data_IF_424604435229
#
_entry.id   IF_424604435229
#
_cell.length_a   1.000
_cell.length_b   1.000
_cell.length_c   1.000
_cell.angle_alpha   90.00
_cell.angle_beta   90.00
_cell.angle_gamma   90.00
#
_symmetry.space_group_name_H-M   'P 1'
#
loop_
_entity.id
_entity.type
_entity.pdbx_description
1 polymer ?
#
# COMPACT_ATOMS: atom_id res chain seq x y z
N UNK A 1 1.84 -7.22 -2.83
CA UNK A 1 2.66 -8.29 -1.92
C UNK A 1 2.51 -7.83 -0.26
N UNK A 2 3.01 -6.95 -0.20
CA UNK A 2 2.52 -6.70 1.22
C UNK A 2 2.06 -6.79 2.05
N UNK A 3 0.60 -6.90 1.82
CA UNK A 3 -1.00 -7.74 2.18
C UNK A 3 -0.90 -8.63 2.05
N UNK A 4 0.11 -9.21 1.36
CA UNK A 4 -0.17 -10.95 1.16
C UNK A 4 0.74 -11.56 2.64
N UNK A 5 1.50 -10.75 3.23
CA UNK A 5 2.43 -11.36 4.53
C UNK A 5 1.96 -11.27 5.58
N UNK A 6 0.68 -11.46 6.14
CA UNK A 6 -0.09 -11.90 7.26
C UNK A 6 -1.05 -10.64 7.95
N UNK A 7 -1.45 -10.09 6.51
CA UNK A 7 -2.64 -9.21 7.12
C UNK A 7 -3.51 -10.17 6.41
N UNK A 8 -4.96 -10.35 7.13
CA UNK A 8 -5.88 -10.57 6.98
C UNK A 8 -6.94 -10.15 6.01
N UNK A 9 -8.19 -10.70 6.04
CA UNK A 9 -9.33 -10.14 4.90
C UNK A 9 -9.67 -8.34 5.67
N UNK A 10 -9.76 -8.42 6.70
CA UNK A 10 -10.35 -7.10 7.38
C UNK A 10 -8.78 -5.90 7.38
N UNK A 11 -7.82 -6.71 7.61
CA UNK A 11 -6.70 -5.20 7.40
C UNK A 11 -6.53 -5.01 6.14
N UNK A 12 -7.11 -6.05 5.04
CA UNK A 12 -6.63 -5.52 3.95
C UNK A 12 -7.68 -5.20 3.38
N UNK A 13 -8.86 -5.16 3.95
CA UNK A 13 -10.22 -4.41 3.23
C UNK A 13 -10.24 -3.34 3.89
N UNK A 14 -9.84 -2.41 5.17
CA UNK A 14 -10.03 -1.33 6.22
C UNK A 14 -8.60 -0.52 5.28
N UNK A 15 -7.23 -1.12 5.16
CA UNK A 15 -6.33 -0.45 4.52
C UNK A 15 -6.69 0.20 3.05
N UNK A 16 -6.84 -0.86 2.20
CA UNK A 16 -7.64 -0.85 0.79
C UNK A 16 -8.77 0.66 0.20
N UNK A 17 -9.78 0.08 1.57
CA UNK A 17 -10.65 1.02 1.91
C UNK A 17 -10.35 2.21 2.29
N UNK A 18 -9.85 2.44 2.94
CA UNK A 18 -9.49 3.82 3.51
C UNK A 18 -8.75 4.47 2.88
N UNK A 19 -7.47 3.35 1.28
CA UNK A 19 -6.70 4.90 0.56
C UNK A 19 -8.06 5.04 -0.65
N UNK A 20 -8.59 4.25 -0.88
CA UNK A 20 -9.56 5.14 -1.94
C UNK A 20 -10.88 6.36 -1.15
N UNK A 21 -11.30 5.97 0.25
CA UNK A 21 -12.41 6.64 0.89
C UNK A 21 -11.31 8.15 0.70
N UNK A 22 -10.18 7.99 1.37
CA UNK A 22 -9.17 8.96 2.41
C UNK A 22 -9.08 10.01 0.63
N UNK A 23 -8.65 9.50 -0.69
CA UNK A 23 -8.13 10.08 -1.98
C UNK A 23 -9.32 11.12 -2.21
N UNK A 24 -10.60 10.50 -2.58
CA UNK A 24 -11.61 10.77 -2.64
C UNK A 24 -12.34 11.96 -2.37
N UNK A 25 -11.67 11.72 -1.25
CA UNK A 25 -12.22 12.88 0.34
C UNK A 25 -11.28 14.18 -0.03
N UNK A 26 -10.41 14.01 -0.35
CA UNK A 26 -9.43 15.15 -0.67
C UNK A 26 -9.18 15.46 -2.25
N UNK A 27 -9.98 14.93 -3.10
CA UNK A 27 -9.43 14.76 -4.55
C UNK A 27 -10.89 14.00 -5.13
N UNK A 28 -12.00 14.67 -5.58
CA UNK A 28 -13.35 13.99 -5.20
C UNK A 28 -13.34 13.26 -7.01
N UNK A 29 -12.23 14.31 -7.40
CA UNK A 29 -12.21 14.15 -9.46
C UNK A 29 -11.32 13.07 -9.59
N UNK A 30 -10.56 12.86 -8.33
CA UNK A 30 -8.95 12.09 -8.84
C UNK A 30 -9.56 10.00 -9.71
N UNK A 31 -9.32 10.21 -10.33
CA UNK A 31 -9.31 9.12 -11.05
C UNK A 31 -8.26 8.01 -10.46
N UNK A 32 -8.80 6.81 -9.54
CA UNK A 32 -8.19 5.72 -9.40
C UNK A 32 -7.88 3.88 -10.46
N UNK A 33 -7.08 3.41 -10.27
CA UNK A 33 -6.97 2.32 -10.93
C UNK A 33 -5.98 1.84 -9.83
N UNK A 34 -6.45 0.55 -9.66
CA UNK A 34 -5.96 -0.77 -8.75
C UNK A 34 -5.13 -1.44 -9.43
N UNK A 35 -4.16 -2.01 -9.04
CA UNK A 35 -3.01 -2.84 -10.04
C UNK A 35 -2.33 -3.82 -9.17
N UNK A 36 -3.09 -5.43 -9.54
CA UNK A 36 -2.72 -6.65 -8.81
C UNK A 36 -1.15 -7.23 -9.39
N UNK A 37 -0.32 -6.83 -8.58
CA UNK A 37 0.92 -7.61 -9.46
C UNK A 37 1.15 -9.07 -9.15
N UNK A 38 2.23 -9.30 -9.67
CA UNK A 38 2.38 -10.80 -9.66
C UNK A 38 3.44 -10.77 -8.69
N UNK A 39 2.98 -12.37 -7.68
CA UNK A 39 4.01 -12.86 -6.45
C UNK A 39 4.07 -13.96 -6.88
N UNK A 40 5.73 -14.33 -6.42
CA UNK A 40 6.25 -15.81 -6.96
C UNK A 40 4.80 -17.25 -5.89
N UNK A 41 4.45 -16.98 -4.81
CA UNK A 41 3.42 -17.72 -4.55
C UNK A 41 2.02 -17.55 -4.81
N UNK A 42 1.45 -16.84 -5.77
CA UNK A 42 0.37 -16.79 -6.86
C UNK A 42 0.56 -17.63 -7.92
N UNK A 43 1.65 -17.69 -8.46
CA UNK A 43 1.46 -18.55 -9.55
C UNK A 43 1.47 -20.02 -9.38
N UNK A 44 1.23 -21.03 -8.54
CA UNK A 44 0.57 -22.30 -8.49
C UNK A 44 -0.83 -21.97 -8.15
N UNK A 45 -1.50 -20.92 -7.50
CA UNK A 45 -2.68 -20.93 -7.65
C UNK A 45 -3.40 -20.51 -8.95
N UNK A 46 -2.51 -19.74 -9.66
CA UNK A 46 -3.25 -19.20 -11.41
C UNK A 46 -3.29 -19.90 -11.92
N UNK A 47 -2.21 -20.94 -12.43
CA UNK A 47 -1.71 -22.15 -12.76
C UNK A 47 -2.95 -23.22 -12.40
N UNK A 48 -3.83 -23.10 -11.57
CA UNK A 48 -4.91 -24.01 -11.10
C UNK A 48 -6.09 -23.37 -11.39
N UNK A 49 -5.94 -21.97 -11.88
CA UNK A 49 -7.39 -21.28 -11.97
C UNK A 49 -7.92 -20.60 -10.60
N UNK A 50 -7.29 -20.70 -9.49
CA UNK A 50 -7.50 -19.98 -8.22
C UNK A 50 -7.19 -18.51 -7.91
N UNK A 51 -8.00 -17.74 -8.03
CA UNK A 51 -7.30 -16.26 -8.06
C UNK A 51 -6.80 -16.10 -6.20
N UNK A 52 -5.69 -15.17 -6.20
CA UNK A 52 -5.42 -14.84 -4.86
C UNK A 52 -6.44 -14.32 -4.43
N UNK A 53 -6.21 -14.79 -2.61
CA UNK A 53 -7.28 -13.86 -1.61
C UNK A 53 -7.16 -12.96 -1.70
N UNK A 54 -6.01 -12.07 -1.56
CA UNK A 54 -5.59 -10.95 -1.91
C UNK A 54 -6.43 -9.82 -2.83
N UNK A 55 -6.09 -10.45 -3.84
CA UNK A 55 -6.67 -10.06 -5.33
C UNK A 55 -8.01 -9.81 -4.68
N UNK A 56 -8.97 -10.94 -4.39
CA UNK A 56 -10.30 -10.91 -4.52
C UNK A 56 -10.74 -10.12 -3.17
N UNK A 57 -9.92 -9.88 -1.97
CA UNK A 57 -10.40 -9.23 -1.11
C UNK A 57 -10.17 -7.59 -1.63
N UNK A 58 -9.07 -7.26 -2.36
CA UNK A 58 -9.16 -5.59 -3.16
C UNK A 58 -10.32 -5.78 -4.31
N UNK A 59 -10.40 -6.63 -4.78
CA UNK A 59 -11.68 -6.75 -5.66
C UNK A 59 -13.14 -6.42 -5.48
N UNK A 60 -12.89 -6.71 -4.33
CA UNK A 60 -14.40 -6.32 -3.74
C UNK A 60 -14.45 -4.85 -2.91
N UNK A 61 -13.39 -4.33 -2.55
CA UNK A 61 -13.15 -2.89 -2.70
C UNK A 61 -13.26 -1.92 -3.85
N UNK A 62 -12.24 -2.86 -4.87
CA UNK A 62 -12.75 -1.89 -5.99
C UNK A 62 -14.37 -1.73 -6.73
N UNK A 63 -14.76 -2.92 -6.45
CA UNK A 63 -15.84 -3.12 -7.03
C UNK A 63 -16.99 -2.19 -6.24
N UNK A 64 -16.87 -2.39 -4.69
CA UNK A 64 -17.77 -1.29 -4.46
C UNK A 64 -17.82 -0.01 -4.35
N UNK A 65 -16.37 0.64 -4.60
CA UNK A 65 -16.53 1.99 -5.04
C UNK A 65 -16.26 2.33 -6.35
N UNK A 66 -16.53 1.40 -7.33
CA UNK A 66 -16.79 1.74 -9.03
C UNK A 66 -15.21 2.35 -9.00
N UNK A 67 -14.09 1.13 -8.46
CA UNK A 67 -12.88 1.60 -8.59
C UNK A 67 -12.77 0.89 -10.23
N UNK A 68 -11.69 1.21 -11.36
CA UNK A 68 -10.73 0.42 -12.33
C UNK A 68 -9.64 -0.17 -11.81
N UNK A 69 -10.15 -2.01 -11.87
CA UNK A 69 -8.47 -2.57 -11.78
C UNK A 69 -8.20 -3.54 -12.82
N UNK A 70 -6.54 -3.37 -12.82
CA UNK A 70 -5.91 -4.68 -13.98
C UNK A 70 -5.14 -5.42 -12.93
N UNK A 71 -5.44 -6.73 -13.36
CA UNK A 71 -5.26 -7.95 -12.28
C UNK A 71 -4.12 -8.80 -13.66
N UNK A 72 -2.56 -7.54 -13.74
CA UNK A 72 -1.74 -8.20 -14.06
C UNK A 72 -1.22 -9.34 -13.72
N UNK A 73 -1.18 -9.65 -12.11
CA UNK A 73 -0.86 -11.08 -12.01
C UNK A 73 -1.03 -12.56 -13.01
N UNK A 74 -2.35 -12.00 -13.27
CA UNK A 74 -3.18 -13.23 -14.12
C UNK A 74 -2.60 -12.95 -15.54
N UNK A 75 -2.32 -11.71 -15.83
CA UNK A 75 -2.04 -11.47 -17.56
C UNK A 75 -0.50 -12.09 -17.54
N UNK A 76 0.22 -11.94 -16.58
CA UNK A 76 1.90 -12.75 -16.30
C UNK A 76 1.80 -14.01 -16.41
N UNK A 77 0.54 -14.61 -15.66
CA UNK A 77 0.91 -15.85 -15.73
C UNK A 77 0.64 -16.87 -16.82
N UNK A 78 -0.73 -16.22 -17.35
CA UNK A 78 -0.82 -16.68 -18.66
C UNK A 78 0.13 -16.76 -19.64
N UNK A 79 0.66 -15.47 -19.80
CA UNK A 79 1.90 -15.79 -20.96
C UNK A 79 2.82 -16.16 -20.37
N UNK A 80 3.36 -16.48 -18.92
CA UNK A 80 4.05 -18.03 -18.67
C UNK A 80 3.40 -19.08 -19.74
N UNK A 81 2.26 -19.39 -19.37
CA UNK A 81 1.35 -20.61 -19.76
C UNK A 81 1.56 -20.95 -21.10
N UNK A 82 1.39 -19.56 -21.81
CA UNK A 82 1.78 -19.61 -23.31
C UNK A 82 2.92 -19.79 -23.66
N UNK A 83 4.08 -19.95 -23.18
CA UNK A 83 5.62 -19.82 -23.07
C UNK A 83 6.44 -18.60 -23.92
N UNK A 84 5.43 -17.61 -23.42
CA UNK A 84 6.36 -16.35 -24.27
C UNK A 84 7.66 -15.93 -23.20
N UNK A 85 7.29 -16.34 -21.78
CA UNK A 85 8.78 -15.89 -20.77
C UNK A 85 8.37 -17.31 -19.71
N UNK A 86 9.57 -16.85 -19.08
CA UNK A 86 9.17 -18.25 -17.82
C UNK A 86 9.57 -16.89 -16.52
N UNK A 87 9.86 -17.46 -15.26
CA UNK A 87 9.34 -16.24 -14.46
C UNK A 87 10.84 -15.80 -14.05
N UNK A 88 11.93 -16.47 -14.45
CA UNK A 88 13.21 -15.96 -14.15
C UNK A 88 13.59 -15.00 -15.38
N UNK A 89 12.99 -14.89 -16.64
CA UNK A 89 13.24 -14.60 -17.55
C UNK A 89 12.00 -13.41 -17.02
N UNK A 90 11.24 -13.26 -16.84
CA UNK A 90 10.05 -12.14 -16.39
C UNK A 90 11.04 -11.26 -15.14
N UNK A 91 11.71 -11.71 -14.57
CA UNK A 91 13.06 -11.14 -13.46
C UNK A 91 12.25 -11.14 -11.85
N UNK A 92 11.19 -12.16 -11.53
CA UNK A 92 10.76 -11.84 -10.51
C UNK A 92 10.04 -11.11 -9.89
N UNK A 93 9.50 -11.33 -8.42
CA UNK A 93 8.68 -10.03 -7.94
C UNK A 93 9.21 -8.90 -8.14
N UNK A 94 10.38 -8.37 -8.25
CA UNK A 94 10.79 -7.02 -9.00
C UNK A 94 10.95 -7.32 -10.19
N UNK A 95 10.45 -6.84 -10.97
CA UNK A 95 10.57 -7.64 -12.95
C UNK A 95 11.78 -7.12 -13.57
N UNK A 96 12.35 -7.55 -14.31
CA UNK A 96 13.49 -6.96 -14.99
C UNK A 96 12.88 -6.11 -16.12
N UNK A 97 13.85 -5.35 -16.42
CA UNK A 97 13.76 -4.59 -18.00
C UNK A 97 11.93 -4.51 -18.93
N UNK A 98 11.97 -5.92 -19.07
CA UNK A 98 11.09 -7.00 -19.92
C UNK A 98 9.84 -6.97 -19.02
N UNK A 99 10.01 -7.41 -17.98
CA UNK A 99 8.68 -7.79 -17.30
C UNK A 99 7.79 -5.91 -17.10
N UNK A 100 8.36 -5.26 -16.84
CA UNK A 100 7.94 -4.04 -17.01
C UNK A 100 7.53 -3.77 -18.02
N UNK A 101 8.33 -4.10 -19.44
CA UNK A 101 7.46 -4.05 -20.72
C UNK A 101 5.62 -4.32 -20.92
N UNK A 102 5.46 -5.25 -20.04
CA UNK A 102 4.55 -6.56 -20.28
C UNK A 102 3.14 -5.24 -19.02
N UNK A 103 4.01 -5.23 -17.96
CA UNK A 103 2.99 -4.17 -16.92
C UNK A 103 2.54 -2.61 -17.50
N UNK A 104 3.43 -2.06 -18.37
CA UNK A 104 3.35 -1.10 -19.26
C UNK A 104 2.24 -1.17 -20.22
N UNK A 105 2.10 -2.26 -21.38
CA UNK A 105 1.38 -2.57 -22.24
C UNK A 105 0.06 -2.87 -21.74
N UNK A 106 -0.16 -3.39 -20.58
CA UNK A 106 -1.89 -3.27 -19.69
C UNK A 106 -2.13 -2.09 -19.39
N UNK A 107 -1.62 -1.32 -18.69
CA UNK A 107 -1.81 -0.11 -18.43
C UNK A 107 -2.00 0.73 -19.44
N UNK A 108 -1.51 0.76 -20.41
CA UNK A 108 -1.58 1.66 -21.90
C UNK A 108 -3.24 1.06 -22.26
N UNK A 109 -3.13 -0.21 -22.34
CA UNK A 109 -4.36 -0.94 -23.14
C UNK A 109 -6.08 -0.12 -21.90
N UNK A 110 -5.00 0.13 -20.88
CA UNK A 110 -6.46 0.99 -19.86
C UNK A 110 -6.74 2.02 -20.60
N UNK A 111 -6.02 2.78 -20.63
CA UNK A 111 -5.67 4.52 -21.40
C UNK A 111 -6.19 4.77 -22.44
N UNK A 112 -5.80 3.62 -23.78
CA UNK A 112 -5.95 3.56 -25.11
C UNK A 112 -7.66 3.53 -25.07
N UNK A 113 -8.16 2.48 -24.16
CA UNK A 113 -9.77 2.14 -23.99
C UNK A 113 -10.22 3.49 -23.32
N UNK A 114 -10.17 4.15 -22.06
CA UNK A 114 -10.91 4.94 -21.15
C UNK A 114 -10.67 6.31 -22.25
N UNK A 115 -9.33 6.76 -22.80
CA UNK A 115 -9.29 7.72 -23.84
C UNK A 115 -9.43 8.12 -25.47
N UNK A 116 -10.28 6.76 -25.40
CA UNK A 116 -10.63 6.55 -27.19
C UNK A 116 -11.61 7.83 -27.32
N UNK A 117 -11.82 8.05 -28.51
CA UNK A 117 -12.93 9.36 -28.97
C UNK A 117 -12.48 10.45 -28.14
N UNK A 118 -13.44 11.26 -28.56
CA UNK A 118 -13.45 12.82 -28.07
C UNK A 118 -13.18 13.05 -26.64
N UNK A 119 -12.05 12.89 -25.93
CA UNK A 119 -11.78 12.93 -24.40
C UNK A 119 -11.90 14.70 -24.16
N UNK A 120 -11.80 16.11 -24.98
CA UNK A 120 -11.64 17.27 -24.80
C UNK A 120 -13.37 17.04 -24.32
N UNK A 121 -14.44 16.54 -24.54
CA UNK A 121 -15.69 16.96 -24.55
C UNK A 121 -16.24 15.83 -23.35
N UNK A 122 -15.68 15.46 -22.78
CA UNK A 122 -15.49 14.13 -21.44
C UNK A 122 -15.38 15.20 -20.36
N UNK A 123 -16.62 15.68 -19.26
CA UNK A 123 -16.61 16.20 -18.73
C UNK A 123 -16.16 15.75 -16.73
N UNK A 124 -15.19 16.20 -16.61
CA UNK A 124 -14.53 15.81 -15.31
C UNK A 124 -15.82 15.95 -13.84
N UNK A 125 -16.02 15.15 -13.65
CA UNK A 125 -16.77 14.91 -12.47
C UNK A 125 -16.54 13.48 -11.14
N UNK A 126 -16.52 14.24 -9.61
CA UNK A 126 -16.81 13.96 -9.15
C UNK A 126 -17.22 12.44 -8.62
N UNK A 127 -15.97 11.60 -8.32
CA UNK A 127 -16.45 9.81 -8.20
C UNK A 127 -17.63 10.01 -6.73
N UNK A 128 -18.44 9.18 -6.91
CA UNK A 128 -19.06 8.60 -6.22
C UNK A 128 -18.30 8.09 -4.75
N UNK A 129 -19.04 8.71 -3.75
CA UNK A 129 -18.29 7.45 -2.24
C UNK A 129 -19.71 7.33 -1.66
N UNK A 130 -19.85 5.70 -1.66
CA UNK A 130 -21.07 4.85 -1.50
C UNK A 130 -20.87 5.16 0.63
N UNK A 131 -22.12 6.30 0.96
CA UNK A 131 -22.48 6.42 2.36
C UNK A 131 -21.85 5.42 3.30
N UNK A 132 -22.39 4.10 3.17
CA UNK A 132 -21.50 2.78 4.09
C UNK A 132 -20.25 2.43 3.02
N UNK A 133 -19.18 2.24 4.20
CA UNK A 133 -18.21 1.46 3.94
C UNK A 133 -18.11 -0.23 3.95
N UNK A 134 -18.31 -0.74 2.94
CA UNK A 134 -17.55 -2.37 3.43
C UNK A 134 -17.04 -2.32 4.97
N UNK A 135 -16.37 -1.76 5.61
CA UNK A 135 -15.85 -1.85 6.78
C UNK A 135 -15.87 -0.31 8.01
N UNK A 136 -16.79 -0.39 8.57
CA UNK A 136 -17.16 0.96 9.26
C UNK A 136 -15.89 1.63 10.38
N UNK A 137 -14.95 0.54 10.59
CA UNK A 137 -13.50 0.67 10.87
C UNK A 137 -12.07 1.11 9.70
N UNK A 138 -13.15 1.27 8.59
CA UNK A 138 -11.56 1.63 7.26
C UNK A 138 -10.97 2.45 7.84
N UNK A 139 -9.72 2.74 7.11
CA UNK A 139 -8.68 4.36 7.75
C UNK A 139 -8.49 5.02 7.20
N UNK A 140 -10.12 5.36 7.14
CA UNK A 140 -10.24 6.76 5.67
C UNK A 140 -9.64 7.85 6.68
N UNK A 141 -9.72 8.20 7.84
CA UNK A 141 -9.50 8.78 8.20
C UNK A 141 -8.31 8.80 9.28
N UNK A 142 -7.20 8.11 9.05
CA UNK A 142 -5.83 7.83 9.63
C UNK A 142 -4.83 9.27 8.98
N UNK A 143 -4.50 9.74 10.22
CA UNK A 143 -3.83 10.96 10.20
C UNK A 143 -2.37 11.00 10.78
N UNK A 144 -0.89 10.96 10.41
CA UNK A 144 -0.14 11.41 10.54
C UNK A 144 0.17 12.43 12.07
N UNK A 145 0.27 11.93 13.24
CA UNK A 145 0.57 13.10 14.38
C UNK A 145 2.01 13.31 13.90
N UNK A 146 1.98 14.85 14.58
CA UNK A 146 3.80 14.98 14.84
C UNK A 146 3.93 14.62 15.75
N UNK A 147 5.11 13.91 15.33
CA UNK A 147 6.65 13.31 16.91
C UNK A 147 6.41 13.90 18.05
N UNK A 148 6.30 15.60 17.72
CA UNK A 148 6.65 16.37 18.91
C UNK A 148 5.61 16.48 19.76
N UNK A 149 4.63 15.93 19.43
CA UNK A 149 3.30 15.82 20.44
C UNK A 149 3.49 14.96 21.18
N UNK A 150 4.35 13.99 21.24
CA UNK A 150 4.87 13.23 22.46
C UNK A 150 5.08 13.57 23.48
N UNK A 151 3.93 13.15 24.73
CA UNK A 151 5.14 14.18 26.01
C UNK A 151 5.61 13.18 27.20
N UNK A 152 6.16 13.27 28.18
CA UNK A 152 6.75 12.87 29.18
C UNK A 152 8.11 11.80 28.71
N UNK A 153 8.56 12.33 27.89
CA UNK A 153 10.29 11.94 26.81
C UNK A 153 11.06 11.45 28.53
N UNK A 154 10.78 9.73 29.09
CA UNK A 154 11.76 9.15 29.16
C UNK A 154 13.00 8.67 28.78
N UNK A 155 14.31 9.30 28.50
CA UNK A 155 14.98 8.24 27.40
C UNK A 155 14.81 8.48 25.91
N UNK A 156 13.41 9.02 25.38
CA UNK A 156 13.32 8.99 24.26
C UNK A 156 13.78 10.62 24.13
N UNK A 157 14.06 10.98 22.89
CA UNK A 157 14.20 12.20 22.11
C UNK A 157 14.12 12.69 20.70
N UNK A 158 14.13 13.80 20.71
CA UNK A 158 13.71 14.09 18.98
C UNK A 158 14.82 14.64 18.49
N UNK A 159 14.99 13.89 17.11
CA UNK A 159 16.75 14.34 16.28
C UNK A 159 15.75 14.50 15.12
N UNK A 160 16.57 15.77 14.55
CA UNK A 160 15.83 16.16 13.67
C UNK A 160 16.18 15.85 12.17
N UNK A 161 17.64 15.73 12.68
CA UNK A 161 17.76 15.12 11.19
C UNK A 161 18.67 13.45 11.55
N UNK A 162 17.67 12.86 11.67
CA UNK A 162 18.05 11.48 11.93
C UNK A 162 18.61 10.19 10.58
N UNK A 163 19.99 9.76 11.22
CA UNK A 163 20.40 8.79 10.21
C UNK A 163 20.89 7.05 11.43
N UNK A 164 20.60 6.37 10.62
CA UNK A 164 21.19 5.13 11.57
C UNK A 164 22.57 5.24 11.89
N UNK A 165 22.73 4.67 13.50
CA UNK A 165 24.31 4.61 13.40
C UNK A 165 25.28 3.31 13.23
N UNK A 166 23.95 2.28 12.69
CA UNK A 166 24.72 1.24 12.22
C UNK A 166 24.89 1.59 10.63
N UNK A 167 26.05 1.21 10.00
CA UNK A 167 25.97 1.32 8.40
C UNK A 167 25.04 0.26 7.65
N UNK A 168 24.31 0.73 6.91
CA UNK A 168 23.58 -0.47 6.23
C UNK A 168 22.98 0.62 5.03
N UNK A 169 22.11 -0.28 3.97
CA UNK A 169 21.38 0.21 2.96
C UNK A 169 19.98 1.07 3.64
N UNK A 170 20.23 2.66 3.05
CA UNK A 170 19.09 3.44 3.92
C UNK A 170 18.51 4.13 2.39
N UNK A 171 16.91 4.09 2.93
CA UNK A 171 16.24 4.76 1.62
C UNK A 171 15.74 6.20 1.63
N UNK A 172 16.33 7.37 0.93
CA UNK A 172 16.05 8.40 0.70
C UNK A 172 14.52 8.56 0.97
N UNK A 173 14.13 9.20 2.07
CA UNK A 173 12.96 10.08 2.57
C UNK A 173 12.22 9.03 3.85
N UNK A 174 13.59 7.81 4.19
CA UNK A 174 13.23 7.60 5.75
C UNK A 174 14.74 8.08 6.08
N UNK A 175 15.66 8.16 6.21
CA UNK A 175 16.67 9.32 6.80
C UNK A 175 16.99 10.89 6.39
N UNK A 176 17.60 11.32 7.46
CA UNK A 176 17.53 13.18 7.24
C UNK A 176 16.25 13.64 7.21
N UNK A 177 15.76 13.02 8.25
CA UNK A 177 13.51 13.11 8.62
C UNK A 177 13.47 13.39 10.47
N UNK A 178 13.15 14.02 10.79
CA UNK A 178 13.03 14.03 12.37
C UNK A 178 12.43 12.53 12.57
N UNK A 179 12.94 12.04 13.84
CA UNK A 179 12.20 11.45 14.24
C UNK A 179 12.55 11.17 15.47
N UNK A 180 11.46 10.16 16.76
CA UNK A 180 11.71 10.16 17.58
C UNK A 180 12.44 8.64 17.67
N UNK A 181 13.85 9.07 18.83
CA UNK A 181 14.83 8.02 19.08
C UNK A 181 15.53 7.75 21.16
N UNK A 182 14.66 6.22 20.82
CA UNK A 182 15.66 5.84 22.31
C UNK A 182 16.79 4.90 22.17
N UNK A 183 17.70 5.13 23.04
CA UNK A 183 18.92 4.46 23.04
C UNK A 183 19.17 3.50 24.05
N UNK A 184 18.06 3.18 24.67
CA UNK A 184 17.87 2.19 25.89
C UNK A 184 16.87 1.96 26.23
N UNK A 185 16.78 0.17 26.59
CA UNK A 185 15.93 -0.61 27.40
C UNK A 185 14.75 0.95 28.77
N UNK A 186 13.85 0.21 28.49
CA UNK A 186 12.74 0.71 29.47
C UNK A 186 12.37 2.25 29.55
N UNK A 187 12.60 3.24 28.18
CA UNK A 187 12.44 4.25 27.78
C UNK A 187 10.85 4.39 27.82
N UNK A 188 10.52 5.43 27.79
CA UNK A 188 8.85 5.20 27.47
C UNK A 188 8.56 6.65 27.39
N UNK A 189 7.50 7.02 26.65
CA UNK A 189 6.72 7.90 26.86
C UNK A 189 5.33 7.94 26.76
N UNK A 190 4.38 9.41 26.59
CA UNK A 190 2.95 9.49 26.41
C UNK A 190 2.54 10.41 25.03
N UNK A 191 1.77 9.22 24.65
CA UNK A 191 0.61 10.28 23.38
C UNK A 191 -0.46 10.15 23.68
N UNK A 192 -1.14 11.83 23.50
CA UNK A 192 -3.00 11.61 23.37
C UNK A 192 -3.45 11.33 22.08
N UNK A 193 -4.12 11.16 21.96
CA UNK A 193 -4.96 11.25 20.64
C UNK A 193 -6.48 10.79 21.27
N UNK A 194 -7.33 11.23 20.29
CA UNK A 194 -8.35 11.26 19.96
C UNK A 194 -9.20 10.00 18.31
N UNK A 195 -9.58 8.96 19.07
CA UNK A 195 -9.96 8.18 18.02
C UNK A 195 -10.07 6.63 18.60
N UNK A 196 -10.22 5.77 17.07
CA UNK A 196 -10.27 4.99 17.30
C UNK A 196 -9.36 3.23 17.52
N UNK A 197 -8.39 4.60 16.81
CA UNK A 197 -6.84 3.23 16.84
C UNK A 197 -5.72 4.53 16.85
N UNK A 198 -4.68 3.64 17.09
CA UNK A 198 -3.74 4.46 16.87
C UNK A 198 -2.17 3.30 16.28
N UNK A 199 -1.78 3.85 15.72
CA UNK A 199 -0.05 3.23 15.10
C UNK A 199 0.94 4.02 14.89
N UNK A 200 1.87 3.03 15.12
CA UNK A 200 3.54 3.74 14.89
C UNK A 200 4.25 3.42 13.42
N UNK A 201 4.78 4.25 12.98
CA UNK A 201 5.42 4.30 11.95
C UNK A 201 6.85 4.49 11.98
N UNK A 202 7.81 3.01 12.29
CA UNK A 202 8.71 3.03 12.69
C UNK A 202 9.84 2.58 11.66
N UNK A 203 11.44 3.10 11.80
CA UNK A 203 11.96 2.47 10.58
C UNK A 203 12.85 0.98 11.57
N UNK A 204 12.93 0.52 10.78
CA UNK A 204 13.31 -1.17 11.80
C UNK A 204 14.68 -1.29 10.93
N UNK A 205 15.41 -1.83 11.76
CA UNK A 205 16.87 -2.26 11.64
C UNK A 205 16.98 -3.44 12.20
N UNK A 206 18.52 -3.74 12.30
CA UNK A 206 19.45 -4.53 12.74
C UNK A 206 19.29 -4.61 14.76
N UNK A 207 19.21 -3.56 14.72
CA UNK A 207 18.95 -2.80 16.17
C UNK A 207 17.74 -2.55 16.84
N UNK A 208 16.65 -2.85 16.34
CA UNK A 208 15.38 -2.81 16.55
C UNK A 208 14.58 -3.21 17.67
N UNK A 209 14.32 -2.24 18.29
CA UNK A 209 13.75 -3.31 19.94
C UNK A 209 12.13 -3.36 19.81
N UNK A 210 11.65 -4.23 20.56
CA UNK A 210 10.23 -4.27 20.97
C UNK A 210 9.98 -3.26 21.76
N UNK A 211 9.07 -3.10 21.26
CA UNK A 211 7.63 -1.72 21.68
C UNK A 211 6.66 -2.58 22.22
N UNK A 212 6.55 -2.38 23.63
CA UNK A 212 5.27 -2.25 24.59
C UNK A 212 4.35 -1.36 24.35
N UNK A 213 3.09 -1.80 24.05
CA UNK A 213 2.09 0.11 24.47
C UNK A 213 1.00 -0.53 25.78
N UNK A 214 0.98 0.32 26.62
CA UNK A 214 -0.20 0.36 27.76
C UNK A 214 -1.14 1.63 27.37
N UNK A 215 -2.49 0.79 27.18
CA UNK A 215 -3.98 1.91 26.85
C UNK A 215 -4.88 1.86 27.87
#
# INVERSE_FOLDING_TARGET
>A
NDDTNGFDYIRQTRGMEGIIRHARTVSPEMDIVMLHFIYDPFIPLLDKGIQPQVIMNHESVANHYYVSSINLAEEVAQRMRDGEFDWKEFGGTHPAWNGHTYYAAAINRLFDLEWSGDVAKKTVRAHEVPERPIDSYSYDKGVFADIRSAKQLNGWKVVDDWTPTVKGNTRKGFVHVPMLVADRAGASLSFSFEGRAVGIFCAAGPQACVLHRYL
#
